data_IF_178332489119
#
_entry.id   IF_178332489119
#
_cell.length_a   1.000
_cell.length_b   1.000
_cell.length_c   1.000
_cell.angle_alpha   90.00
_cell.angle_beta   90.00
_cell.angle_gamma   90.00
#
_symmetry.space_group_name_H-M   'P 1'
#
loop_
_entity.id
_entity.type
_entity.pdbx_description
1 polymer ?
#
# COMPACT_ATOMS: atom_id res chain seq x y z
N UNK A 1 1.16 -12.12 0.91
CA UNK A 1 0.42 -12.18 -0.88
C UNK A 1 1.39 -12.85 -2.08
N UNK A 2 2.84 -13.41 -1.85
CA UNK A 2 3.67 -14.01 -2.78
C UNK A 2 2.77 -15.56 -2.56
N UNK A 3 1.87 -16.38 -1.79
CA UNK A 3 1.37 -17.09 -2.15
C UNK A 3 0.45 -16.98 -2.60
N UNK A 4 -0.82 -16.32 -2.51
CA UNK A 4 -1.82 -15.69 -3.25
C UNK A 4 -1.71 -15.27 -4.78
N UNK A 5 -0.33 -14.83 -5.22
CA UNK A 5 0.12 -14.74 -6.60
C UNK A 5 0.10 -16.29 -7.28
N UNK A 6 0.87 -16.85 -6.30
CA UNK A 6 1.37 -18.19 -6.93
C UNK A 6 -0.17 -19.12 -6.98
N UNK A 7 -0.98 -19.11 -6.13
CA UNK A 7 -2.52 -19.73 -6.56
C UNK A 7 -2.74 -19.38 -7.51
N UNK A 8 -3.20 -17.68 -7.41
CA UNK A 8 -3.93 -17.25 -8.42
C UNK A 8 -3.10 -17.63 -9.96
N UNK A 9 -2.38 -17.26 -10.04
CA UNK A 9 -1.51 -17.78 -11.49
C UNK A 9 -1.71 -18.73 -12.05
N UNK A 10 -1.12 -19.90 -10.55
CA UNK A 10 -1.05 -21.42 -11.01
C UNK A 10 -2.02 -22.18 -11.22
N UNK A 11 -3.10 -21.72 -10.29
CA UNK A 11 -4.35 -22.07 -10.29
C UNK A 11 -5.41 -22.04 -11.23
N UNK A 12 -5.73 -20.44 -10.99
CA UNK A 12 -6.64 -20.11 -12.90
C UNK A 12 -6.62 -20.69 -13.93
N UNK A 13 -5.38 -21.62 -14.54
CA UNK A 13 -5.56 -22.13 -15.58
C UNK A 13 -5.95 -23.33 -15.45
N UNK A 14 -5.87 -23.48 -13.87
CA UNK A 14 -6.41 -25.13 -14.44
C UNK A 14 -8.78 -25.22 -14.48
N UNK A 15 -8.98 -23.97 -14.23
CA UNK A 15 -10.73 -23.46 -14.46
C UNK A 15 -10.53 -23.20 -16.11
N UNK A 16 -9.47 -23.41 -16.99
CA UNK A 16 -10.02 -22.97 -18.08
C UNK A 16 -9.27 -21.23 -18.24
N UNK A 17 -9.08 -20.59 -17.39
CA UNK A 17 -9.01 -19.04 -17.63
C UNK A 17 -7.13 -18.55 -17.65
N UNK A 18 -6.79 -18.39 -18.74
CA UNK A 18 -5.34 -18.03 -18.88
C UNK A 18 -5.53 -16.41 -18.90
N UNK A 19 -4.93 -15.42 -18.12
CA UNK A 19 -4.69 -13.88 -17.73
C UNK A 19 -3.50 -14.10 -17.88
N UNK A 20 -3.14 -12.20 -18.51
CA UNK A 20 -1.56 -12.15 -18.72
C UNK A 20 -1.28 -12.04 -17.38
N UNK A 21 -0.38 -11.83 -17.09
CA UNK A 21 0.94 -12.36 -15.48
C UNK A 21 0.70 -11.14 -15.03
N UNK A 22 0.89 -10.15 -15.67
CA UNK A 22 1.14 -8.28 -15.39
C UNK A 22 -0.78 -8.30 -14.96
N UNK A 23 -1.57 -8.73 -15.46
CA UNK A 23 -3.09 -8.54 -14.93
C UNK A 23 -3.16 -8.95 -13.49
N UNK A 24 -2.77 -10.20 -14.25
CA UNK A 24 -3.02 -10.90 -12.25
C UNK A 24 -2.09 -10.48 -11.38
N UNK A 25 -1.17 -9.72 -11.02
CA UNK A 25 -0.33 -9.23 -10.46
C UNK A 25 -1.52 -8.23 -9.70
N UNK A 26 -1.49 -7.37 -10.67
CA UNK A 26 -2.68 -6.16 -9.98
C UNK A 26 -3.90 -6.68 -9.60
N UNK A 27 -4.69 -7.43 -9.96
CA UNK A 27 -5.43 -8.14 -9.46
C UNK A 27 -5.08 -8.56 -8.02
N UNK A 28 -4.20 -9.64 -7.35
CA UNK A 28 -3.68 -10.20 -6.39
C UNK A 28 -3.34 -9.08 -5.68
N UNK A 29 -2.76 -8.15 -5.89
CA UNK A 29 -1.97 -6.73 -5.19
C UNK A 29 -3.11 -6.07 -5.08
N UNK A 30 -3.94 -5.43 -5.75
CA UNK A 30 -5.29 -4.68 -5.39
C UNK A 30 -5.98 -5.48 -4.17
N UNK A 31 -6.46 -6.50 -4.15
CA UNK A 31 -7.55 -7.48 -3.73
C UNK A 31 -6.73 -7.74 -1.82
N UNK A 32 -5.24 -7.90 -1.85
CA UNK A 32 -4.77 -8.32 -0.74
C UNK A 32 -4.52 -6.77 -0.07
N UNK A 33 -3.99 -6.03 -1.08
CA UNK A 33 -3.52 -4.70 -0.31
C UNK A 33 -5.04 -3.67 0.27
N UNK A 34 -5.95 -4.16 -0.67
CA UNK A 34 -7.18 -3.16 -0.73
C UNK A 34 -7.65 -3.53 0.95
N UNK A 35 -7.92 -4.67 1.02
CA UNK A 35 -8.45 -5.71 2.09
C UNK A 35 -7.78 -4.94 3.30
N UNK A 36 -5.89 -4.51 3.65
CA UNK A 36 -5.67 -4.56 4.82
C UNK A 36 -5.69 -2.87 4.87
N UNK A 37 -5.85 -2.25 3.50
CA UNK A 37 -6.23 -0.37 3.57
C UNK A 37 -7.56 -0.83 3.78
N UNK A 38 -8.25 -1.33 3.67
CA UNK A 38 -10.18 -0.87 4.11
C UNK A 38 -9.90 -1.41 6.00
N UNK A 39 -9.43 -2.31 6.18
CA UNK A 39 -8.99 -2.67 7.47
C UNK A 39 -8.79 -1.41 8.00
N UNK A 40 -7.32 -1.12 7.91
CA UNK A 40 -6.27 0.22 8.68
C UNK A 40 -7.71 1.50 8.84
N UNK A 41 -8.58 1.62 7.93
CA UNK A 41 -9.48 2.85 7.53
C UNK A 41 -10.50 2.52 8.55
N UNK A 42 -11.32 1.06 8.43
CA UNK A 42 -11.95 1.10 9.80
C UNK A 42 -11.39 1.26 11.12
N UNK A 43 -10.41 0.83 10.90
CA UNK A 43 -10.16 1.07 12.60
C UNK A 43 -9.16 2.78 13.18
N UNK A 44 -9.00 3.04 12.21
CA UNK A 44 -8.69 4.66 12.03
C UNK A 44 -10.19 5.32 12.39
N UNK A 45 -11.24 4.96 11.82
CA UNK A 45 -12.44 5.72 11.50
C UNK A 45 -13.41 5.00 13.58
N UNK A 46 -12.90 4.06 14.06
CA UNK A 46 -13.35 3.92 15.45
C UNK A 46 -11.96 4.03 16.62
N UNK A 47 -11.07 4.58 16.41
CA UNK A 47 -10.11 5.51 17.26
C UNK A 47 -10.76 6.97 17.13
N UNK A 48 -11.92 7.19 16.61
CA UNK A 48 -12.35 8.45 16.68
C UNK A 48 -13.28 8.93 17.69
N UNK A 49 -12.99 9.34 18.87
CA UNK A 49 -13.48 9.39 20.04
C UNK A 49 -15.47 9.55 19.95
N UNK A 50 -15.97 8.55 20.42
CA UNK A 50 -17.37 8.67 20.37
C UNK A 50 -18.40 9.85 20.92
N UNK A 51 -17.64 10.64 21.24
CA UNK A 51 -18.14 11.85 21.76
C UNK A 51 -18.21 13.20 20.86
N UNK A 52 -17.45 12.78 19.76
CA UNK A 52 -17.18 13.81 18.42
C UNK A 52 -18.62 13.44 17.65
N UNK A 53 -19.57 12.47 17.69
CA UNK A 53 -20.53 11.46 17.13
C UNK A 53 -21.64 12.42 18.02
N UNK A 54 -21.31 12.33 19.17
CA UNK A 54 -22.90 12.61 19.87
C UNK A 54 -22.88 14.53 20.01
N UNK A 55 -21.78 15.26 20.10
CA UNK A 55 -21.42 16.51 19.96
C UNK A 55 -22.04 17.17 18.35
N UNK A 56 -21.86 15.93 17.43
CA UNK A 56 -22.30 16.46 15.85
C UNK A 56 -23.70 16.09 16.05
N UNK A 57 -24.42 15.71 16.72
CA UNK A 57 -25.72 15.21 16.78
C UNK A 57 -26.62 16.47 17.64
N UNK A 58 -26.17 17.16 18.51
CA UNK A 58 -26.17 18.43 19.36
C UNK A 58 -26.25 19.46 18.94
N UNK A 59 -25.39 19.67 17.68
CA UNK A 59 -25.41 20.54 16.91
C UNK A 59 -26.43 20.15 16.19
N UNK A 60 -27.20 19.42 15.91
CA UNK A 60 -28.22 19.16 14.85
C UNK A 60 -28.07 18.69 13.27
N UNK A 61 -26.32 18.06 13.58
CA UNK A 61 -25.60 17.46 12.27
C UNK A 61 -26.20 16.12 12.00
N UNK A 62 -26.66 15.46 10.90
CA UNK A 62 -27.39 14.07 10.54
C UNK A 62 -25.98 13.38 10.48
N UNK A 63 -26.20 12.11 10.83
CA UNK A 63 -25.11 11.05 10.62
C UNK A 63 -24.00 11.28 9.71
N UNK A 64 -24.60 11.39 8.22
CA UNK A 64 -23.98 11.40 7.13
C UNK A 64 -23.00 13.17 7.03
N UNK A 65 -23.69 13.90 7.75
CA UNK A 65 -22.52 15.11 7.75
C UNK A 65 -21.80 14.93 8.67
N UNK A 66 -21.73 14.60 9.52
CA UNK A 66 -20.62 14.17 11.03
C UNK A 66 -19.93 12.91 10.26
N UNK A 67 -20.27 12.42 9.46
CA UNK A 67 -19.04 11.15 9.19
C UNK A 67 -18.45 12.03 8.51
N UNK A 68 -18.66 12.94 7.08
CA UNK A 68 -17.79 13.25 6.16
C UNK A 68 -17.06 14.80 6.61
N UNK A 69 -17.44 15.52 7.67
CA UNK A 69 -17.16 16.46 7.98
C UNK A 69 -16.31 16.52 9.37
N UNK A 70 -16.62 15.36 10.26
CA UNK A 70 -15.84 15.20 11.65
C UNK A 70 -15.40 13.92 11.37
N UNK A 71 -15.67 12.78 11.31
CA UNK A 71 -15.47 11.42 11.21
C UNK A 71 -13.93 11.43 10.72
N UNK A 72 -14.45 11.30 9.84
CA UNK A 72 -13.68 10.95 8.07
C UNK A 72 -12.34 11.13 7.81
N UNK A 73 -11.82 12.98 7.97
CA UNK A 73 -11.11 14.03 8.24
C UNK A 73 -10.54 13.84 9.73
N UNK A 74 -10.75 13.61 10.61
CA UNK A 74 -10.04 13.13 11.74
C UNK A 74 -9.07 11.52 11.52
N UNK A 75 -10.21 10.68 11.21
CA UNK A 75 -9.50 9.14 10.81
C UNK A 75 -9.02 8.79 9.71
N UNK A 76 -8.67 9.56 8.38
CA UNK A 76 -8.03 9.78 7.70
C UNK A 76 -6.52 10.38 7.70
N UNK A 77 -6.20 11.80 8.87
CA UNK A 77 -5.18 11.55 9.70
C UNK A 77 -4.27 10.82 10.20
N UNK A 78 -5.14 9.99 11.10
CA UNK A 78 -4.82 9.05 12.21
C UNK A 78 -4.42 7.59 11.18
N UNK A 79 -5.26 7.50 10.00
CA UNK A 79 -4.62 6.19 8.91
C UNK A 79 -3.58 6.54 7.98
N UNK A 80 -3.30 7.78 7.57
CA UNK A 80 -2.14 8.12 6.70
C UNK A 80 -1.03 7.74 6.76
N UNK A 81 -0.43 7.69 8.09
CA UNK A 81 0.79 6.72 8.52
C UNK A 81 0.71 5.74 7.88
N UNK A 82 0.15 4.75 8.27
CA UNK A 82 -0.16 3.55 8.40
C UNK A 82 -0.20 2.74 6.70
N UNK A 83 -1.34 4.08 6.21
CA UNK A 83 -1.95 3.89 4.78
C UNK A 83 -0.19 4.32 4.16
N UNK A 84 0.08 5.26 4.07
CA UNK A 84 1.80 5.28 3.23
C UNK A 84 2.76 4.17 3.55
N UNK A 85 3.06 4.00 5.10
CA UNK A 85 3.90 2.73 5.45
C UNK A 85 3.41 1.45 4.17
N UNK A 86 1.97 0.89 4.27
CA UNK A 86 1.72 0.11 3.84
C UNK A 86 2.06 0.23 1.97
N UNK A 87 2.04 1.77 1.34
CA UNK A 87 2.17 1.35 -0.03
C UNK A 87 4.28 1.60 -0.16
N UNK A 88 4.57 1.69 0.98
CA UNK A 88 6.18 1.70 0.77
C UNK A 88 6.38 0.03 0.81
N UNK A 89 5.84 -0.72 1.51
CA UNK A 89 5.60 -2.03 1.94
C UNK A 89 5.76 -3.19 0.54
N UNK A 90 4.20 -2.55 -0.20
CA UNK A 90 3.95 -2.50 -1.65
C UNK A 90 4.88 -2.44 -2.55
N UNK A 91 5.65 -1.31 -2.60
CA UNK A 91 6.58 -1.07 -4.17
C UNK A 91 7.96 -2.10 -3.49
N UNK A 92 8.15 -2.33 -2.50
CA UNK A 92 8.82 -3.63 -2.28
C UNK A 92 8.76 -5.02 -2.23
N UNK A 93 7.21 -5.14 -2.36
CA UNK A 93 6.55 -6.72 -2.08
C UNK A 93 5.86 -6.70 -3.55
N UNK A 94 6.04 -5.44 -4.86
CA UNK A 94 5.72 -5.56 -6.53
C UNK A 94 6.97 -6.79 -6.69
N UNK A 95 8.27 -6.83 -6.31
CA UNK A 95 9.39 -7.99 -6.32
C UNK A 95 8.97 -9.11 -6.39
N UNK A 96 7.71 -9.53 -5.52
CA UNK A 96 7.18 -10.90 -5.71
C UNK A 96 6.47 -11.63 -6.90
N UNK A 97 6.25 -10.39 -7.82
CA UNK A 97 5.62 -10.39 -9.28
C UNK A 97 6.92 -11.17 -10.21
N UNK A 98 7.84 -11.29 -9.63
CA UNK A 98 9.26 -12.11 -10.72
C UNK A 98 8.66 -13.41 -10.65
N UNK A 99 8.11 -13.85 -9.39
CA UNK A 99 7.73 -15.35 -8.96
C UNK A 99 6.73 -15.68 -10.14
N UNK A 100 6.06 -15.05 -10.99
CA UNK A 100 5.05 -15.08 -12.15
C UNK A 100 5.36 -15.00 -13.29
N UNK A 101 6.82 -14.75 -13.51
CA UNK A 101 7.20 -14.55 -14.74
C UNK A 101 6.51 -12.54 -14.90
N UNK A 102 6.40 -11.63 -14.42
CA UNK A 102 6.46 -10.60 -14.50
C UNK A 102 7.68 -10.01 -14.52
N UNK A 103 7.81 -9.43 -15.98
CA UNK A 103 9.47 -8.67 -15.96
C UNK A 103 9.25 -7.44 -15.11
N UNK A 104 9.38 -7.67 -14.23
CA UNK A 104 10.08 -6.15 -13.29
C UNK A 104 11.55 -5.63 -13.04
N UNK A 105 11.94 -4.90 -12.22
CA UNK A 105 13.06 -4.40 -12.11
C UNK A 105 14.29 -5.22 -11.52
N UNK A 106 13.54 -6.20 -10.66
CA UNK A 106 14.67 -7.09 -10.16
C UNK A 106 14.49 -8.22 -11.14
N UNK A 107 13.56 -8.87 -12.03
CA UNK A 107 13.65 -9.62 -12.86
C UNK A 107 14.65 -9.57 -13.96
N UNK A 108 14.43 -8.44 -14.55
CA UNK A 108 15.27 -7.35 -15.41
C UNK A 108 16.91 -7.29 -14.66
N UNK A 109 17.42 -7.35 -13.75
CA UNK A 109 18.51 -7.62 -13.41
C UNK A 109 19.04 -9.10 -13.60
N UNK A 110 17.99 -9.75 -12.96
CA UNK A 110 18.47 -11.23 -12.97
C UNK A 110 18.64 -11.65 -14.37
N UNK A 111 18.31 -11.00 -15.68
CA UNK A 111 18.47 -11.31 -16.74
C UNK A 111 19.85 -11.08 -17.32
N UNK A 112 19.73 -9.30 -16.78
CA UNK A 112 21.93 -9.02 -17.28
C UNK A 112 22.44 -9.79 -16.77
N UNK A 113 22.47 -9.79 -15.44
CA UNK A 113 23.19 -10.76 -14.76
C UNK A 113 23.65 -12.19 -14.67
N UNK A 114 22.80 -12.97 -15.11
CA UNK A 114 22.25 -14.24 -16.27
C UNK A 114 23.54 -14.13 -17.62
N UNK A 115 23.26 -13.40 -17.98
CA UNK A 115 24.40 -12.91 -19.12
C UNK A 115 25.91 -12.20 -18.99
N UNK A 116 25.79 -11.73 -18.07
CA UNK A 116 27.15 -11.61 -17.80
C UNK A 116 27.78 -12.17 -16.47
N UNK A 117 27.08 -13.08 -16.09
CA UNK A 117 27.94 -13.60 -14.84
C UNK A 117 28.06 -13.24 -13.79
N UNK A 118 28.12 -11.61 -13.68
CA UNK A 118 28.22 -10.36 -12.18
C UNK A 118 27.13 -10.55 -11.69
N UNK A 119 26.38 -11.73 -10.67
CA UNK A 119 25.74 -11.69 -10.04
C UNK A 119 25.81 -10.12 -8.72
N UNK A 120 26.73 -10.46 -8.30
CA UNK A 120 26.74 -9.75 -6.81
C UNK A 120 26.60 -7.95 -6.87
N UNK A 121 27.13 -7.70 -8.44
CA UNK A 121 27.84 -6.06 -7.94
C UNK A 121 26.22 -5.49 -8.51
N UNK A 122 25.28 -6.23 -10.07
CA UNK A 122 23.95 -6.06 -10.15
C UNK A 122 23.15 -6.08 -9.37
N UNK A 123 23.04 -7.12 -8.36
CA UNK A 123 21.85 -7.33 -7.21
C UNK A 123 21.91 -5.80 -6.20
N UNK A 124 23.63 -5.56 -5.91
CA UNK A 124 23.74 -4.19 -5.21
C UNK A 124 23.08 -3.06 -5.72
N UNK A 125 23.53 -2.91 -6.93
CA UNK A 125 22.83 -1.69 -7.61
C UNK A 125 21.09 -1.63 -7.99
N UNK A 126 20.21 -2.63 -7.89
CA UNK A 126 19.44 -2.83 -7.76
C UNK A 126 18.38 -2.90 -6.17
N UNK A 127 19.33 -2.71 -5.37
CA UNK A 127 19.21 -2.75 -3.84
C UNK A 127 19.11 -1.04 -3.79
N UNK A 128 19.97 -0.52 -4.34
CA UNK A 128 20.41 0.56 -4.00
C UNK A 128 19.41 1.65 -4.57
N UNK A 129 18.97 1.05 -6.00
CA UNK A 129 17.43 1.51 -6.59
C UNK A 129 16.40 1.95 -5.81
N UNK A 130 15.94 0.23 -5.06
CA UNK A 130 14.61 0.12 -4.31
C UNK A 130 15.33 0.61 -3.18
N UNK A 131 16.01 1.02 -2.42
CA UNK A 131 16.21 1.84 -1.29
C UNK A 131 16.03 3.23 -1.74
N UNK A 132 16.56 3.83 -2.56
CA UNK A 132 16.43 5.32 -3.33
C UNK A 132 14.78 5.43 -3.34
N UNK A 133 14.16 4.61 -4.12
CA UNK A 133 12.49 5.21 -3.71
C UNK A 133 11.94 4.89 -2.65
N UNK A 134 11.68 3.68 -1.96
CA UNK A 134 11.66 3.87 -0.44
C UNK A 134 12.01 5.31 0.31
N UNK A 135 13.43 5.73 0.07
CA UNK A 135 13.81 6.81 0.94
C UNK A 135 13.06 8.22 0.48
N UNK A 136 12.65 8.03 -0.86
CA UNK A 136 12.02 8.95 -1.79
C UNK A 136 10.57 8.82 -0.78
N UNK A 137 10.06 8.15 -0.75
CA UNK A 137 8.60 7.79 -0.60
C UNK A 137 7.95 8.17 1.23
N UNK A 138 9.68 7.85 1.67
CA UNK A 138 9.31 8.04 3.49
C UNK A 138 9.99 9.76 3.81
N UNK A 139 10.91 10.12 2.97
CA UNK A 139 10.26 11.55 2.49
C UNK A 139 8.89 12.33 2.83
N UNK A 140 8.35 12.20 1.53
CA UNK A 140 7.11 12.16 0.94
C UNK A 140 6.17 12.00 2.26
N UNK A 141 6.14 10.72 2.85
CA UNK A 141 5.44 10.83 4.15
C UNK A 141 5.57 11.25 5.02
N UNK A 142 6.76 11.58 5.81
CA UNK A 142 6.99 12.35 6.72
C UNK A 142 6.86 13.89 6.32
N UNK A 143 6.72 14.16 5.14
CA UNK A 143 6.36 15.46 4.54
C UNK A 143 4.66 15.54 4.52
N UNK A 144 3.84 14.82 4.54
CA UNK A 144 2.66 14.47 4.61
C UNK A 144 2.19 14.62 6.10
N UNK A 145 2.74 14.11 6.84
CA UNK A 145 2.26 13.93 8.22
C UNK A 145 2.88 14.95 9.13
N UNK A 146 3.72 15.91 8.40
CA UNK A 146 3.90 17.01 9.23
C UNK A 146 2.73 18.16 8.33
N UNK A 147 2.45 18.12 7.33
CA UNK A 147 1.11 18.82 6.80
C UNK A 147 -0.07 18.48 7.86
N UNK A 148 -0.61 17.19 8.02
CA UNK A 148 -1.48 16.66 8.44
C UNK A 148 -1.58 16.96 10.34
N UNK A 149 -0.58 16.85 10.36
CA UNK A 149 -0.25 17.23 11.52
C UNK A 149 -0.24 18.74 12.61
N UNK A 150 0.17 19.71 11.54
CA UNK A 150 -0.17 21.05 12.03
C UNK A 150 -1.17 21.63 12.16
N UNK A 151 -2.60 20.80 11.79
CA UNK A 151 -4.18 21.30 12.44
C UNK A 151 -4.55 20.67 13.53
N UNK A 152 -3.45 19.97 14.27
CA UNK A 152 -4.00 19.03 15.28
C UNK A 152 -3.36 19.95 16.88
N UNK A 153 -2.26 20.87 16.82
CA UNK A 153 -1.46 21.55 17.88
C UNK A 153 -1.91 22.61 18.19
N UNK A 154 -3.16 23.05 18.63
CA UNK A 154 -3.32 23.96 19.62
C UNK A 154 -3.56 23.51 21.05
N UNK A 155 -2.39 23.24 21.74
CA UNK A 155 -3.10 23.11 22.94
C UNK A 155 -3.56 23.94 23.42
#
# INVERSE_FOLDING_TARGET
MLVQLMVAFYGLPLFGVSVNPFLMAVIVFTVNEGAYSAETMRAAMEAVPAGQLEAGYCVGMSYMQIVWHVILPQAFRTAFPSLFNALISMVKDTSLASSITVVEMFTRTKQIAGQSYNYLPLYIEVAVVYLLFCTVLTYLQKKGETILGSYGVRK
#
